data_IF_866324171117
#
_entry.id   IF_866324171117
#
_cell.length_a   1.000
_cell.length_b   1.000
_cell.length_c   1.000
_cell.angle_alpha   90.00
_cell.angle_beta   90.00
_cell.angle_gamma   90.00
#
_symmetry.space_group_name_H-M   'P 1'
#
loop_
_entity.id
_entity.type
_entity.pdbx_description
1 polymer ?
#
# COMPACT_ATOMS: atom_id res chain seq x y z
N UNK A 1 -12.36 16.42 0.82
CA UNK A 1 -13.27 15.54 0.76
C UNK A 1 -14.03 14.90 1.83
N UNK A 2 -15.16 14.27 1.92
CA UNK A 2 -15.70 13.64 3.36
C UNK A 2 -15.18 12.59 3.59
N UNK A 3 -14.68 12.15 4.88
CA UNK A 3 -14.26 10.91 5.51
C UNK A 3 -15.58 9.39 4.94
N UNK A 4 -14.53 8.67 4.49
CA UNK A 4 -15.60 7.14 4.32
C UNK A 4 -14.57 6.12 4.31
N UNK A 5 -15.46 5.23 3.98
CA UNK A 5 -14.66 3.43 3.98
C UNK A 5 -13.57 3.65 2.84
N UNK A 6 -13.28 4.77 1.46
CA UNK A 6 -12.50 4.94 0.86
C UNK A 6 -11.75 5.79 0.75
N UNK A 7 -12.21 6.78 1.40
CA UNK A 7 -11.07 7.87 2.06
C UNK A 7 -11.11 8.51 3.57
N UNK A 8 -9.97 8.80 3.74
CA UNK A 8 -9.88 9.39 5.43
C UNK A 8 -8.75 10.30 5.06
N UNK A 9 -8.80 11.55 5.91
CA UNK A 9 -7.85 12.09 6.37
C UNK A 9 -7.78 12.58 7.73
N UNK A 10 -6.55 12.79 8.06
CA UNK A 10 -6.35 13.00 9.63
C UNK A 10 -5.19 14.51 9.12
N UNK A 11 -5.46 15.54 9.45
CA UNK A 11 -5.14 16.47 9.49
C UNK A 11 -4.46 16.69 10.61
N UNK A 12 -5.00 16.46 11.95
CA UNK A 12 -3.96 16.16 13.04
C UNK A 12 -3.01 15.11 13.27
N UNK A 13 -2.14 14.50 12.24
CA UNK A 13 -1.22 13.59 12.55
C UNK A 13 0.12 14.71 12.10
N UNK A 14 1.14 14.27 12.99
CA UNK A 14 2.25 15.01 13.42
C UNK A 14 3.11 15.38 12.05
N UNK A 15 2.74 13.86 11.06
CA UNK A 15 3.42 13.49 10.10
C UNK A 15 2.68 14.47 8.86
N UNK A 16 1.34 14.44 8.55
CA UNK A 16 0.64 14.97 7.83
C UNK A 16 1.11 16.21 6.81
N UNK A 17 1.61 16.35 5.64
CA UNK A 17 1.09 15.34 4.57
C UNK A 17 2.46 14.38 4.39
N UNK A 18 2.33 13.32 4.91
CA UNK A 18 3.56 11.91 4.55
C UNK A 18 4.06 12.36 3.76
N UNK A 19 4.49 12.54 2.77
CA UNK A 19 4.87 12.51 1.69
C UNK A 19 4.87 14.48 0.90
N UNK A 20 6.09 14.67 0.74
CA UNK A 20 6.16 15.65 -0.17
C UNK A 20 5.21 15.88 -1.37
N UNK A 21 5.21 17.23 -1.45
CA UNK A 21 4.42 17.80 -2.60
C UNK A 21 3.27 17.25 -2.70
N UNK A 22 2.65 16.62 -1.88
CA UNK A 22 1.26 15.91 -2.10
C UNK A 22 -0.11 17.47 -1.47
N UNK A 23 -1.05 17.06 -2.44
CA UNK A 23 -2.25 17.91 -1.94
C UNK A 23 -2.61 17.49 -1.16
N UNK A 24 -2.29 18.35 -0.02
CA UNK A 24 -3.53 18.21 1.24
C UNK A 24 -5.04 17.78 1.03
N UNK A 25 -5.87 18.87 -0.05
CA UNK A 25 -7.16 18.37 -0.04
C UNK A 25 -7.63 16.92 -0.34
N UNK A 26 -6.54 16.45 -1.50
CA UNK A 26 -7.14 15.23 -1.63
C UNK A 26 -6.21 13.86 -1.00
N UNK A 27 -4.82 14.13 -0.20
CA UNK A 27 -4.36 13.26 0.44
C UNK A 27 -5.18 11.99 1.01
N UNK A 28 -4.88 11.40 0.78
CA UNK A 28 -6.10 9.79 1.52
C UNK A 28 -4.52 9.36 2.92
N UNK A 29 -4.92 9.41 4.02
CA UNK A 29 -4.46 8.80 5.03
C UNK A 29 -5.06 7.08 5.09
N UNK A 30 -5.68 6.83 4.39
CA UNK A 30 -6.48 5.24 4.41
C UNK A 30 -5.55 4.38 4.35
N UNK A 31 -4.69 4.09 3.91
CA UNK A 31 -3.50 3.66 3.29
C UNK A 31 -2.07 4.22 3.84
N UNK A 32 -1.72 5.24 4.84
CA UNK A 32 -0.89 5.64 5.19
C UNK A 32 0.55 4.46 5.67
N UNK A 33 0.65 3.29 5.80
CA UNK A 33 1.24 2.26 5.34
C UNK A 33 0.54 1.57 4.28
N UNK A 34 1.77 1.44 3.10
CA UNK A 34 1.21 0.62 1.72
C UNK A 34 0.81 -0.60 1.50
N UNK A 35 -0.10 -1.40 1.71
CA UNK A 35 -0.53 -2.66 1.97
C UNK A 35 0.31 -3.37 0.73
N UNK A 36 0.87 -2.78 -0.55
CA UNK A 36 1.20 -3.48 -1.63
C UNK A 36 3.19 -3.94 -1.19
N UNK A 37 3.94 -3.15 0.40
CA UNK A 37 4.90 -3.70 -0.09
C UNK A 37 5.59 -4.59 -0.13
N UNK A 38 4.76 -5.57 -0.22
CA UNK A 38 5.33 -7.37 -0.41
C UNK A 38 5.13 -7.67 -1.50
N UNK A 39 4.58 -6.72 -2.65
CA UNK A 39 4.45 -7.22 -4.04
C UNK A 39 5.51 -6.87 -4.68
N UNK A 40 5.91 -7.66 -5.25
CA UNK A 40 7.38 -7.24 -6.58
C UNK A 40 6.56 -6.29 -7.70
N UNK A 41 5.44 -6.94 -8.43
CA UNK A 41 4.72 -6.33 -9.00
C UNK A 41 3.95 -5.24 -8.51
N UNK A 42 4.30 -4.07 -8.53
CA UNK A 42 3.31 -2.89 -7.62
C UNK A 42 2.98 -1.67 -8.86
N UNK A 43 1.67 -1.41 -8.66
CA UNK A 43 1.17 -0.29 -8.94
C UNK A 43 1.67 1.10 -8.84
N UNK A 44 2.71 0.79 -8.26
CA UNK A 44 3.35 2.72 -7.73
C UNK A 44 4.83 2.79 -8.41
N UNK A 45 5.42 3.56 -7.52
CA UNK A 45 6.68 4.14 -8.34
C UNK A 45 7.69 3.53 -6.99
N UNK A 46 7.83 2.77 -6.68
CA UNK A 46 9.04 2.37 -5.38
C UNK A 46 10.02 2.78 -6.24
N UNK A 47 11.34 3.23 -5.14
CA UNK A 47 12.74 2.68 -5.69
C UNK A 47 13.23 1.53 -4.67
N UNK A 48 14.12 0.61 -5.32
CA UNK A 48 14.90 -0.47 -4.54
C UNK A 48 16.21 -0.31 -4.45
N UNK A 49 16.24 -0.13 -3.45
CA UNK A 49 17.75 -0.09 -2.88
C UNK A 49 18.99 -1.50 -3.31
N UNK A 50 20.02 -1.11 -2.95
CA UNK A 50 21.07 -2.02 -3.53
C UNK A 50 21.30 -4.15 -2.64
N UNK A 51 20.27 -3.44 -1.53
CA UNK A 51 19.92 -4.92 -0.38
C UNK A 51 18.37 -5.39 -1.13
N UNK A 52 17.56 -4.94 -2.70
CA UNK A 52 16.63 -5.54 -2.83
C UNK A 52 15.12 -5.10 -1.99
N UNK A 53 15.48 -3.88 -1.06
CA UNK A 53 14.97 -3.77 -0.32
C UNK A 53 13.77 -1.95 -0.79
N UNK A 54 12.65 -2.38 -0.75
CA UNK A 54 11.79 -1.82 -1.64
C UNK A 54 11.48 0.01 -0.98
N UNK A 55 11.63 0.58 -1.50
CA UNK A 55 11.29 2.39 -0.68
C UNK A 55 10.24 2.77 -1.73
N UNK A 56 8.88 3.40 -0.31
CA UNK A 56 7.94 3.86 -1.39
C UNK A 56 7.82 5.03 -0.71
N UNK A 57 8.97 6.02 -0.14
CA UNK A 57 9.05 7.18 0.22
C UNK A 57 8.91 8.26 -0.68
N UNK A 58 8.56 8.22 -1.80
CA UNK A 58 8.08 9.12 -2.33
C UNK A 58 7.19 8.89 -3.50
N UNK A 59 6.69 7.42 -2.84
CA UNK A 59 5.31 7.16 -3.99
C UNK A 59 4.12 7.50 -3.51
N UNK A 60 2.73 7.77 -3.69
CA UNK A 60 2.08 8.56 -3.79
C UNK A 60 0.77 7.99 -3.95
N UNK A 61 0.82 6.81 -4.58
CA UNK A 61 -0.07 5.89 -4.82
C UNK A 61 -1.33 5.31 -4.03
N UNK A 62 -0.80 5.25 -2.71
CA UNK A 62 -1.96 4.73 -1.57
C UNK A 62 -2.59 6.27 -1.02
N UNK A 63 -2.05 7.18 -1.37
CA UNK A 63 -2.86 8.58 -0.98
C UNK A 63 -3.84 9.53 -1.96
N UNK A 64 -3.67 8.37 -2.99
CA UNK A 64 -4.62 8.90 -3.96
C UNK A 64 -5.98 8.92 -3.61
N UNK A 65 -7.18 9.29 -3.66
CA UNK A 65 -8.64 8.67 -3.22
C UNK A 65 -9.13 7.50 -4.44
N UNK A 66 -8.91 8.28 -5.84
CA UNK A 66 -9.05 7.52 -6.93
C UNK A 66 -8.06 5.89 -6.89
N UNK A 67 -7.23 5.80 -6.04
CA UNK A 67 -6.54 4.47 -6.20
C UNK A 67 -7.18 3.19 -5.24
N UNK A 68 -8.63 3.71 -4.64
CA UNK A 68 -8.51 2.95 -3.31
C UNK A 68 -9.22 1.45 -4.18
N UNK A 69 -9.79 1.33 -5.30
CA UNK A 69 -10.54 -0.13 -5.55
C UNK A 69 -9.10 -0.73 -6.46
N UNK A 70 -8.51 0.24 -7.26
CA UNK A 70 -7.17 -0.79 -7.90
C UNK A 70 -6.27 -1.30 -6.74
N UNK A 71 -6.21 -0.68 -5.28
CA UNK A 71 -4.97 -1.38 -4.55
C UNK A 71 -6.06 -2.49 -3.85
N UNK A 72 -6.83 -2.52 -3.41
CA UNK A 72 -8.12 -3.18 -2.81
C UNK A 72 -8.22 -5.16 -3.67
N UNK A 73 -8.31 -4.44 -5.33
CA UNK A 73 -8.37 -5.24 -6.49
C UNK A 73 -6.53 -6.19 -6.49
N UNK A 74 -5.29 -5.27 -6.36
CA UNK A 74 -4.16 -5.68 -6.25
C UNK A 74 -3.80 -6.70 -5.06
N UNK A 75 -4.44 -6.12 -4.27
CA UNK A 75 -4.14 -6.80 -2.64
C UNK A 75 -4.88 -7.99 -2.61
N UNK A 76 -6.41 -8.10 -3.10
CA UNK A 76 -7.30 -9.46 -3.27
C UNK A 76 -6.56 -10.66 -3.85
N UNK A 77 -6.33 -9.74 -5.44
CA UNK A 77 -5.28 -10.69 -6.20
C UNK A 77 -3.99 -11.72 -5.83
N UNK A 78 -3.38 -10.84 -5.11
CA UNK A 78 -2.36 -11.00 -4.18
C UNK A 78 -2.40 -12.51 -3.04
N UNK A 79 -3.48 -11.92 -2.32
CA UNK A 79 -4.19 -13.15 -1.29
C UNK A 79 -4.65 -14.19 -2.33
N UNK A 80 -5.60 -14.14 -3.06
CA UNK A 80 -5.68 -14.94 -3.51
C UNK A 80 -4.61 -16.33 -4.09
N UNK A 81 -3.98 -15.81 -5.05
CA UNK A 81 -2.74 -16.27 -5.55
C UNK A 81 -1.88 -16.91 -4.38
N UNK A 82 -1.42 -16.36 -3.36
CA UNK A 82 -0.97 -16.85 -1.99
C UNK A 82 -1.30 -18.28 -1.61
N UNK A 83 -3.07 -17.77 -1.43
CA UNK A 83 -3.60 -18.84 -0.85
C UNK A 83 -3.73 -20.38 -1.60
N UNK A 84 -4.01 -20.07 -2.69
CA UNK A 84 -3.53 -20.88 -3.80
C UNK A 84 -2.25 -21.90 -3.28
N UNK A 85 -1.07 -21.07 -3.93
CA UNK A 85 0.38 -21.82 -3.64
C UNK A 85 0.35 -22.53 -2.19
N UNK A 86 -0.37 -22.02 -0.75
CA UNK A 86 -0.18 -22.25 0.23
C UNK A 86 -1.24 -23.81 0.10
N UNK A 87 -1.87 -23.37 -0.63
CA UNK A 87 -2.82 -25.32 -0.74
C UNK A 87 -2.10 -26.68 -1.42
N UNK A 88 -1.13 -25.73 -2.21
CA UNK A 88 0.30 -26.53 -2.85
C UNK A 88 1.03 -27.30 -2.12
N UNK A 89 1.82 -26.17 -1.38
CA UNK A 89 2.86 -26.30 -0.57
C UNK A 89 2.87 -26.67 1.19
N UNK A 90 1.15 -26.41 1.63
CA UNK A 90 1.21 -26.85 2.83
C UNK A 90 1.98 -25.72 3.61
N UNK A 91 1.55 -25.47 5.12
CA UNK A 91 1.26 -24.55 5.98
C UNK A 91 2.78 -24.16 6.05
N UNK A 92 3.44 -22.91 6.37
CA UNK A 92 4.72 -22.01 6.00
C UNK A 92 5.06 -22.70 7.46
N UNK A 93 6.34 -23.27 7.59
CA UNK A 93 6.88 -23.60 8.74
C UNK A 93 7.86 -22.27 9.14
N UNK A 94 7.52 -22.32 10.83
CA UNK A 94 7.76 -21.31 11.41
C UNK A 94 9.70 -21.60 10.65
N UNK A 95 10.38 -20.49 10.41
CA UNK A 95 11.69 -20.69 10.34
C UNK A 95 12.12 -20.20 11.73
N UNK A 96 12.45 -21.18 12.80
CA UNK A 96 13.55 -20.52 13.81
C UNK A 96 14.05 -19.54 13.63
#
# INVERSE_FOLDING_TARGET
MKNSSRFFRNTSCAYFPCHPNADPETFNCLFCYCPLYFLPECIGTPRWNANGIKDCTLCRVPHQPDNYDRIIQKLSAAIRERAAEGKEKGPRQPTE
#
